data_IF_193320692896
#
_entry.id   IF_193320692896
#
_cell.length_a   1.000
_cell.length_b   1.000
_cell.length_c   1.000
_cell.angle_alpha   90.00
_cell.angle_beta   90.00
_cell.angle_gamma   90.00
#
_symmetry.space_group_name_H-M   'P 1'
#
loop_
_entity.id
_entity.type
_entity.pdbx_description
1 polymer ?
#
# COMPACT_ATOMS: atom_id res chain seq x y z
N UNK A 1 19.83 -1.57 -3.05
CA UNK A 1 19.77 0.39 -2.67
C UNK A 1 19.81 1.39 -3.55
N UNK A 2 18.90 2.15 -3.41
CA UNK A 2 18.74 3.06 -4.72
C UNK A 2 18.21 4.55 -3.81
N UNK A 3 19.70 5.15 -3.67
CA UNK A 3 19.77 7.00 -3.30
C UNK A 3 19.48 7.69 -4.41
N UNK A 4 17.97 8.17 -4.46
CA UNK A 4 18.06 8.82 -5.47
C UNK A 4 17.62 10.22 -4.78
N UNK A 5 18.01 11.47 -5.40
CA UNK A 5 17.77 12.84 -5.19
C UNK A 5 16.59 13.19 -6.80
N UNK A 6 15.57 13.85 -6.27
CA UNK A 6 15.25 14.09 -7.37
C UNK A 6 14.42 15.37 -7.00
N UNK A 7 14.65 16.41 -7.26
CA UNK A 7 14.52 17.57 -7.24
C UNK A 7 14.92 18.17 -5.82
N UNK A 8 13.95 18.55 -5.01
CA UNK A 8 13.80 18.97 -3.20
C UNK A 8 13.44 17.56 -3.03
N UNK A 9 13.38 16.17 -3.00
CA UNK A 9 12.84 15.29 -2.42
C UNK A 9 14.22 14.22 -2.88
N UNK A 10 14.25 14.14 -1.27
CA UNK A 10 15.23 12.98 -1.07
C UNK A 10 14.45 11.03 -1.06
N UNK A 11 14.93 10.52 -1.96
CA UNK A 11 15.11 9.20 -2.03
C UNK A 11 15.71 8.57 -1.82
N UNK A 12 15.43 7.58 -0.31
CA UNK A 12 16.44 6.05 -0.11
C UNK A 12 15.70 5.48 0.15
N UNK A 13 15.70 4.51 -1.00
CA UNK A 13 14.70 3.28 -1.49
C UNK A 13 15.91 1.70 -1.69
N UNK A 14 15.36 1.10 -1.05
CA UNK A 14 16.06 -0.49 -1.06
C UNK A 14 14.04 -1.69 -1.10
N UNK A 15 14.05 -1.51 -2.94
CA UNK A 15 12.94 -2.15 -2.98
C UNK A 15 13.59 -3.43 -4.06
N UNK A 16 12.92 -4.66 -2.94
CA UNK A 16 13.43 -5.55 -4.34
C UNK A 16 11.93 -6.05 -4.81
N UNK A 17 11.95 -6.02 -6.35
CA UNK A 17 10.76 -6.24 -7.32
C UNK A 17 10.83 -7.91 -7.65
N UNK A 18 10.03 -8.81 -7.16
CA UNK A 18 9.82 -10.23 -7.34
C UNK A 18 8.22 -9.90 -8.05
N UNK A 19 8.33 -11.39 -9.03
CA UNK A 19 7.18 -11.29 -9.50
C UNK A 19 5.84 -11.16 -8.77
N UNK A 20 4.84 -10.86 -9.75
CA UNK A 20 3.35 -10.93 -9.00
C UNK A 20 3.45 -8.92 -9.12
N UNK A 21 2.51 -8.60 -7.93
CA UNK A 21 1.82 -7.35 -7.59
C UNK A 21 2.56 -6.71 -6.67
N UNK A 22 3.70 -6.09 -6.77
CA UNK A 22 3.42 -4.78 -5.33
C UNK A 22 3.18 -3.71 -5.21
N UNK A 23 1.96 -3.39 -4.24
CA UNK A 23 1.17 -2.09 -4.46
C UNK A 23 2.30 -1.06 -3.28
N UNK A 24 2.77 0.11 -3.77
CA UNK A 24 3.58 1.18 -3.86
C UNK A 24 2.51 2.25 -3.04
N UNK A 25 2.61 1.93 -1.74
CA UNK A 25 1.33 2.65 -0.94
C UNK A 25 2.46 3.88 0.20
N UNK A 26 1.71 5.18 0.31
CA UNK A 26 2.11 6.39 0.73
C UNK A 26 1.24 7.54 0.96
N UNK A 27 1.22 8.16 1.46
CA UNK A 27 0.92 9.73 1.46
C UNK A 27 0.90 10.53 0.40
N UNK A 28 0.05 11.36 -0.34
CA UNK A 28 0.83 12.55 -0.98
C UNK A 28 2.51 13.13 -0.68
N UNK A 29 2.52 12.74 -1.97
CA UNK A 29 4.65 13.71 -1.58
C UNK A 29 5.51 12.79 -1.35
N UNK A 30 4.88 11.18 -0.65
CA UNK A 30 6.06 10.71 -0.21
C UNK A 30 7.04 10.05 -1.39
N UNK A 31 7.47 10.34 -2.56
CA UNK A 31 7.79 9.87 -3.50
C UNK A 31 7.55 8.68 -4.47
N UNK A 32 6.00 8.28 -4.72
CA UNK A 32 5.89 6.99 -5.28
C UNK A 32 6.27 7.17 -6.54
N UNK A 33 5.32 8.19 -7.32
CA UNK A 33 5.61 8.77 -9.08
C UNK A 33 7.57 8.57 -8.94
N UNK A 34 7.69 9.60 -8.23
CA UNK A 34 9.54 9.63 -8.05
C UNK A 34 9.95 8.26 -8.18
N UNK A 35 9.66 7.30 -7.24
CA UNK A 35 10.39 6.29 -7.33
C UNK A 35 10.43 5.49 -8.66
N UNK A 36 9.13 5.71 -9.22
CA UNK A 36 8.53 4.80 -10.65
C UNK A 36 9.17 4.83 -11.85
N UNK A 37 9.16 6.77 -11.67
CA UNK A 37 10.18 7.59 -12.64
C UNK A 37 11.55 7.18 -13.13
N UNK A 38 12.28 6.61 -11.71
CA UNK A 38 13.61 6.80 -11.51
C UNK A 38 14.06 5.32 -11.68
N UNK A 39 13.38 4.36 -11.89
CA UNK A 39 13.14 3.24 -12.33
C UNK A 39 12.82 2.91 -13.83
N UNK A 40 11.63 3.42 -14.54
CA UNK A 40 11.15 3.71 -15.60
C UNK A 40 12.67 4.94 -16.75
N UNK A 41 13.47 5.56 -16.00
CA UNK A 41 14.93 6.17 -16.00
C UNK A 41 14.29 7.24 -17.06
N UNK A 42 13.09 7.97 -16.78
CA UNK A 42 12.71 9.42 -16.90
C UNK A 42 13.58 10.22 -16.20
N UNK A 43 13.63 10.04 -14.88
CA UNK A 43 14.61 10.90 -13.95
C UNK A 43 16.18 10.05 -13.19
N UNK A 44 17.14 10.60 -13.26
CA UNK A 44 18.24 10.07 -13.02
C UNK A 44 18.90 10.14 -11.55
N UNK A 45 18.45 8.83 -10.74
CA UNK A 45 18.82 9.21 -9.40
C UNK A 45 20.74 9.82 -9.27
N UNK A 46 20.43 10.15 -8.13
CA UNK A 46 22.43 10.48 -7.69
C UNK A 46 23.08 9.59 -7.80
N UNK A 47 22.83 8.47 -7.03
CA UNK A 47 23.21 7.07 -6.45
C UNK A 47 22.51 6.18 -6.39
N UNK A 48 23.13 4.96 -6.46
CA UNK A 48 22.95 3.60 -6.32
C UNK A 48 22.57 2.80 -7.78
N UNK A 49 21.63 1.74 -7.49
CA UNK A 49 21.88 1.01 -8.78
C UNK A 49 20.19 0.67 -9.12
N UNK A 50 19.53 0.39 -10.54
CA UNK A 50 18.29 -0.11 -10.82
C UNK A 50 18.73 -1.68 -11.43
N UNK A 51 18.06 -2.45 -11.30
CA UNK A 51 18.09 -3.60 -12.00
C UNK A 51 16.99 -4.35 -12.46
N UNK A 52 16.67 -4.53 -13.31
CA UNK A 52 14.90 -4.71 -14.36
C UNK A 52 15.30 -6.90 -14.96
N UNK A 53 15.08 -7.41 -13.79
CA UNK A 53 15.61 -8.65 -14.44
C UNK A 53 17.12 -8.70 -13.92
N UNK A 54 18.12 -9.32 -14.82
CA UNK A 54 19.34 -9.54 -14.58
C UNK A 54 19.89 -8.27 -15.41
N UNK A 55 19.28 -7.60 -15.67
CA UNK A 55 20.22 -6.32 -16.41
C UNK A 55 19.72 -4.55 -15.74
N UNK A 56 21.06 -4.38 -15.31
CA UNK A 56 21.74 -2.97 -14.36
C UNK A 56 21.32 -2.43 -15.87
N UNK A 57 19.78 -1.41 -15.43
CA UNK A 57 19.50 -0.17 -16.37
C UNK A 57 20.01 1.26 -15.86
N UNK A 58 20.80 0.91 -14.63
CA UNK A 58 21.56 1.90 -13.72
C UNK A 58 22.12 2.06 -12.70
N UNK A 59 23.44 2.00 -12.91
CA UNK A 59 24.41 2.31 -11.66
C UNK A 59 25.53 3.51 -12.18
N UNK A 60 25.08 4.28 -10.88
CA UNK A 60 25.51 5.27 -10.58
C UNK A 60 27.13 5.47 -10.74
N UNK A 61 28.05 4.31 -10.03
CA UNK A 61 29.02 4.02 -9.65
C UNK A 61 30.03 3.66 -11.34
N UNK A 62 29.25 2.74 -11.75
CA UNK A 62 29.46 2.22 -12.75
C UNK A 62 29.50 2.97 -14.00
N UNK A 63 28.50 4.18 -13.68
CA UNK A 63 28.09 5.05 -15.11
C UNK A 63 27.41 4.78 -16.03
N UNK A 64 26.47 3.63 -15.40
CA UNK A 64 25.77 2.99 -16.30
C UNK A 64 24.60 3.67 -16.26
N UNK A 65 23.98 4.34 -17.67
CA UNK A 65 22.49 4.92 -17.38
C UNK A 65 21.73 4.72 -18.76
N UNK A 66 20.72 3.76 -18.51
CA UNK A 66 20.17 3.32 -20.32
C UNK A 66 19.04 3.80 -20.03
N UNK A 67 18.84 4.90 -21.34
CA UNK A 67 17.75 5.44 -21.57
C UNK A 67 15.99 4.74 -21.43
N UNK A 68 15.43 5.22 -21.45
CA UNK A 68 14.07 4.50 -20.85
C UNK A 68 13.42 3.76 -21.82
N UNK A 69 13.43 3.66 -23.15
CA UNK A 69 13.61 2.90 -24.45
C UNK A 69 14.15 1.98 -24.30
N UNK A 70 14.98 1.74 -23.58
CA UNK A 70 15.97 0.46 -23.33
C UNK A 70 16.31 -0.44 -22.22
N UNK A 71 15.46 0.25 -21.38
CA UNK A 71 15.13 -0.80 -19.47
C UNK A 71 13.68 -1.92 -20.20
N UNK A 72 12.99 -1.99 -21.35
CA UNK A 72 12.63 -2.80 -21.14
C UNK A 72 10.98 -2.76 -20.09
N UNK A 73 11.29 -1.97 -19.45
CA UNK A 73 10.02 -1.47 -18.64
C UNK A 73 8.77 -1.08 -18.98
N UNK A 74 7.51 -1.23 -19.14
CA UNK A 74 6.52 -0.58 -19.61
C UNK A 74 5.99 0.49 -18.44
N UNK A 75 5.69 1.13 -18.51
CA UNK A 75 5.48 2.29 -17.46
C UNK A 75 4.22 3.26 -17.82
N UNK A 76 2.94 3.24 -17.53
CA UNK A 76 1.43 3.70 -17.18
C UNK A 76 1.15 4.62 -16.07
N UNK A 77 1.31 6.71 -16.88
CA UNK A 77 1.66 7.29 -15.93
C UNK A 77 0.50 8.07 -16.00
N UNK A 78 0.36 9.30 -15.03
CA UNK A 78 -0.64 10.41 -15.20
C UNK A 78 -1.97 10.40 -16.38
N UNK A 79 -0.41 10.46 -17.65
CA UNK A 79 -1.02 10.85 -19.08
C UNK A 79 -1.42 9.55 -19.67
N UNK A 80 -1.94 10.43 -20.70
CA UNK A 80 -2.75 9.27 -21.69
C UNK A 80 -1.45 8.21 -22.42
N UNK A 81 -1.69 7.01 -22.19
CA UNK A 81 -0.44 5.69 -22.67
C UNK A 81 -1.13 5.42 -24.29
N UNK A 82 -1.96 6.05 -24.77
CA UNK A 82 -2.82 5.83 -25.81
C UNK A 82 -2.43 7.02 -26.83
N UNK A 83 -2.84 6.41 -28.13
CA UNK A 83 -2.63 7.76 -29.34
C UNK A 83 -4.12 7.81 -29.46
N UNK A 84 -4.79 9.21 -29.54
CA UNK A 84 -6.06 10.27 -29.40
C UNK A 84 -6.80 9.62 -30.62
N UNK A 85 -5.94 9.58 -31.69
CA UNK A 85 -6.83 9.63 -32.87
C UNK A 85 -6.29 7.96 -33.50
N UNK A 86 -6.11 7.15 -32.87
CA UNK A 86 -6.25 5.77 -33.23
C UNK A 86 -7.01 5.18 -32.23
N UNK A 87 -7.95 3.98 -32.63
CA UNK A 87 -9.15 3.36 -32.62
C UNK A 87 -8.02 1.84 -31.31
N UNK A 88 -8.81 1.35 -30.36
CA UNK A 88 -7.87 0.42 -29.44
C UNK A 88 -7.29 -0.48 -30.40
N UNK A 89 -8.11 -1.16 -31.12
CA UNK A 89 -7.08 -2.02 -31.70
C UNK A 89 -5.86 -1.67 -32.69
N UNK A 90 -5.46 -0.39 -33.16
CA UNK A 90 -5.18 0.17 -33.71
C UNK A 90 -3.54 0.81 -33.05
N UNK A 91 -4.03 1.24 -31.65
CA UNK A 91 -2.80 1.16 -30.84
C UNK A 91 -2.16 -0.07 -30.47
N UNK A 92 -3.03 -1.13 -30.68
CA UNK A 92 -2.70 -2.41 -29.78
C UNK A 92 -1.79 -3.14 -31.09
N UNK A 93 -1.70 -2.92 -32.56
CA UNK A 93 -1.37 -3.24 -33.69
C UNK A 93 -0.05 -2.35 -33.33
N UNK A 94 0.04 -0.92 -33.18
CA UNK A 94 1.44 -0.29 -33.47
C UNK A 94 2.41 -0.37 -32.46
N UNK A 95 1.73 -1.02 -31.06
CA UNK A 95 2.79 -1.64 -30.24
C UNK A 95 3.47 -2.79 -30.73
N UNK A 96 2.68 -3.73 -31.49
CA UNK A 96 2.93 -5.29 -31.99
C UNK A 96 3.66 -5.15 -33.25
N UNK A 97 4.20 -3.48 -33.32
CA UNK A 97 4.99 -3.97 -34.93
C UNK A 97 6.35 -4.72 -35.10
N UNK A 98 7.00 -5.49 -34.37
CA UNK A 98 7.95 -5.84 -34.89
C UNK A 98 7.55 -7.16 -35.06
N UNK A 99 6.40 -7.70 -34.94
CA UNK A 99 5.66 -9.30 -35.21
C UNK A 99 5.14 -9.59 -36.38
N UNK A 100 5.45 -10.82 -37.03
CA UNK A 100 5.34 -10.66 -38.28
C UNK A 100 3.52 -10.77 -38.64
N UNK A 101 2.70 -10.04 -39.63
CA UNK A 101 1.68 -9.77 -39.62
C UNK A 101 0.87 -10.67 -38.94
N UNK A 102 0.66 -11.62 -39.35
CA UNK A 102 -0.30 -12.80 -38.96
C UNK A 102 -0.29 -13.02 -37.28
N UNK A 103 0.84 -13.10 -36.71
CA UNK A 103 1.00 -13.43 -35.66
C UNK A 103 0.45 -11.98 -34.76
N UNK A 104 1.02 -10.80 -35.52
CA UNK A 104 0.43 -9.51 -34.69
C UNK A 104 -0.76 -9.59 -34.26
N UNK A 105 -1.66 -10.01 -35.42
CA UNK A 105 -2.73 -9.92 -36.07
C UNK A 105 -3.48 -10.99 -34.52
N UNK A 106 -3.23 -12.00 -34.80
CA UNK A 106 -3.44 -13.18 -33.56
C UNK A 106 -3.29 -12.65 -32.10
N UNK A 107 -2.38 -11.94 -31.78
CA UNK A 107 -1.73 -11.67 -30.17
C UNK A 107 -2.78 -10.08 -30.06
N UNK A 108 -3.00 -9.41 -30.60
CA UNK A 108 -3.85 -8.32 -30.39
C UNK A 108 -5.49 -8.80 -29.94
N UNK A 109 -5.64 -9.80 -30.78
CA UNK A 109 -6.70 -10.38 -30.66
C UNK A 109 -7.10 -11.07 -29.70
N UNK A 110 -5.83 -12.13 -29.20
CA UNK A 110 -5.68 -12.72 -27.80
C UNK A 110 -5.92 -11.32 -26.37
N UNK A 111 -4.92 -10.37 -27.02
CA UNK A 111 -4.89 -9.38 -25.80
C UNK A 111 -6.40 -8.96 -25.47
N UNK A 112 -7.00 -8.28 -26.50
CA UNK A 112 -8.35 -7.27 -26.67
C UNK A 112 -9.25 -8.57 -26.13
N UNK A 113 -9.40 -9.69 -26.21
CA UNK A 113 -10.13 -11.04 -25.30
C UNK A 113 -9.87 -11.16 -23.86
N UNK A 114 -8.69 -11.18 -23.82
CA UNK A 114 -7.91 -11.15 -22.41
C UNK A 114 -8.35 -10.07 -21.13
N UNK A 115 -8.13 -8.85 -21.87
CA UNK A 115 -8.68 -7.33 -21.39
C UNK A 115 -10.01 -6.89 -21.11
N UNK A 116 -10.77 -7.99 -21.90
CA UNK A 116 -12.33 -7.37 -21.88
C UNK A 116 -12.68 -6.16 -22.82
N UNK A 117 -11.78 -6.49 -24.39
CA UNK A 117 -11.72 -5.10 -24.67
C UNK A 117 -12.95 -5.98 -26.34
N UNK A 118 -13.07 -6.56 -26.87
CA UNK A 118 -13.37 -7.10 -28.14
C UNK A 118 -14.83 -5.94 -28.40
N UNK A 119 -15.46 -5.55 -27.66
CA UNK A 119 -16.76 -5.13 -27.72
C UNK A 119 -16.19 -3.20 -28.29
N UNK A 120 -14.91 -3.08 -27.23
CA UNK A 120 -14.41 -1.44 -27.62
C UNK A 120 -13.19 -1.18 -28.86
N UNK A 121 -12.93 -2.56 -29.83
CA UNK A 121 -12.21 -2.89 -30.58
C UNK A 121 -11.63 -1.39 -31.57
N UNK A 122 -12.68 -1.09 -32.10
CA UNK A 122 -12.88 0.24 -32.83
C UNK A 122 -13.41 1.60 -32.22
N UNK A 123 -13.22 1.46 -31.13
CA UNK A 123 -13.31 2.87 -30.31
C UNK A 123 -12.00 3.31 -30.19
N UNK A 124 -11.94 4.96 -29.90
CA UNK A 124 -11.26 5.47 -29.63
C UNK A 124 -10.91 5.79 -28.23
N UNK A 125 -9.51 6.55 -27.62
CA UNK A 125 -9.64 6.45 -26.16
C UNK A 125 -10.39 7.41 -25.48
N UNK A 126 -10.55 8.19 -26.07
CA UNK A 126 -11.69 9.27 -25.39
C UNK A 126 -13.58 8.79 -25.45
N UNK A 127 -13.56 8.02 -25.97
CA UNK A 127 -15.07 7.42 -25.85
C UNK A 127 -15.42 6.29 -24.92
N UNK A 128 -14.09 5.42 -24.49
CA UNK A 128 -14.10 5.02 -23.40
C UNK A 128 -14.19 5.50 -22.18
N UNK A 129 -15.07 4.50 -21.45
CA UNK A 129 -14.63 4.54 -19.51
C UNK A 129 -13.67 4.60 -19.03
N UNK A 130 -13.17 5.82 -18.31
CA UNK A 130 -11.84 5.71 -17.54
C UNK A 130 -11.27 4.22 -17.19
N UNK A 131 -11.85 3.33 -16.67
CA UNK A 131 -11.04 1.68 -16.21
C UNK A 131 -10.92 0.67 -17.80
N UNK A 132 -11.93 0.95 -18.77
CA UNK A 132 -11.71 0.49 -20.07
C UNK A 132 -10.24 1.15 -20.44
N UNK A 133 -10.49 2.63 -20.34
CA UNK A 133 -9.27 3.36 -21.42
C UNK A 133 -7.78 2.42 -20.42
N UNK A 134 -8.12 2.65 -19.13
CA UNK A 134 -6.82 2.03 -18.58
C UNK A 134 -6.12 0.31 -19.17
N UNK A 135 -7.15 -0.46 -19.00
CA UNK A 135 -7.37 -1.88 -19.57
C UNK A 135 -6.43 -2.21 -20.91
N UNK A 136 -6.71 -0.54 -21.99
CA UNK A 136 -6.30 -0.69 -23.01
C UNK A 136 -4.95 -0.45 -22.96
N UNK A 137 -4.51 0.61 -21.83
CA UNK A 137 -3.63 1.03 -22.08
C UNK A 137 -2.32 -0.06 -21.71
N UNK A 138 -2.67 -1.04 -20.67
CA UNK A 138 -1.77 -1.95 -19.66
C UNK A 138 -1.89 -3.33 -21.07
N UNK A 139 -2.99 -3.27 -21.85
CA UNK A 139 -2.65 -4.89 -23.08
C UNK A 139 -1.68 -3.94 -24.27
N UNK A 140 -1.74 -2.76 -24.86
CA UNK A 140 -0.98 -2.15 -25.11
C UNK A 140 0.50 -2.14 -24.62
N UNK A 141 0.80 -1.62 -23.75
CA UNK A 141 2.43 -1.67 -22.99
C UNK A 141 2.55 -3.41 -22.84
N UNK A 142 1.73 -4.33 -22.71
CA UNK A 142 2.16 -5.83 -22.40
C UNK A 142 2.09 -6.14 -24.32
N UNK A 143 1.84 -5.73 -25.21
CA UNK A 143 2.37 -5.98 -26.57
C UNK A 143 4.01 -5.73 -27.01
N UNK A 144 4.57 -5.21 -25.88
CA UNK A 144 6.17 -4.78 -26.01
C UNK A 144 6.84 -5.50 -24.67
N UNK A 145 6.21 -6.96 -24.22
CA UNK A 145 6.93 -7.99 -23.57
C UNK A 145 7.79 -7.55 -22.90
N UNK A 146 7.48 -6.26 -22.17
CA UNK A 146 8.26 -5.45 -20.87
C UNK A 146 8.38 -6.49 -19.90
N UNK A 147 9.64 -6.45 -19.16
CA UNK A 147 10.38 -7.10 -18.05
C UNK A 147 9.78 -6.75 -16.59
N UNK A 148 9.31 -5.56 -16.99
CA UNK A 148 8.38 -5.02 -15.46
C UNK A 148 7.60 -4.02 -15.64
N UNK A 149 6.36 -4.16 -15.25
CA UNK A 149 5.49 -2.95 -15.47
C UNK A 149 4.93 -1.85 -14.31
N UNK A 150 5.22 -0.47 -14.62
CA UNK A 150 5.19 0.54 -13.66
C UNK A 150 3.91 0.99 -13.85
N UNK A 151 2.93 1.06 -12.69
CA UNK A 151 1.48 1.69 -12.66
C UNK A 151 1.39 2.58 -12.08
N UNK A 152 1.28 3.96 -12.28
CA UNK A 152 1.39 5.35 -11.30
C UNK A 152 -0.42 5.93 -11.90
N UNK A 153 -1.30 5.26 -12.01
CA UNK A 153 -2.63 5.45 -12.24
C UNK A 153 -3.37 5.21 -10.96
N UNK A 154 -4.51 5.83 -10.80
CA UNK A 154 -5.50 5.40 -9.28
C UNK A 154 -6.89 5.02 -9.77
N UNK A 155 -6.68 5.09 -11.65
CA UNK A 155 -7.80 4.59 -11.83
C UNK A 155 -8.22 2.46 -11.84
N UNK A 156 -6.93 2.05 -11.60
CA UNK A 156 -6.55 0.85 -11.38
C UNK A 156 -7.90 0.11 -10.32
N UNK A 157 -8.48 -0.77 -11.01
CA UNK A 157 -9.46 -1.08 -9.83
C UNK A 157 -8.99 -3.04 -9.78
N UNK A 158 -9.53 -3.82 -8.83
CA UNK A 158 -9.52 -5.41 -8.10
C UNK A 158 -9.28 -5.80 -9.80
N UNK A 159 -10.48 -5.47 -10.71
CA UNK A 159 -10.98 -5.74 -12.15
C UNK A 159 -9.55 -6.12 -12.74
N UNK A 160 -9.37 -5.10 -13.22
CA UNK A 160 -8.11 -4.88 -13.58
C UNK A 160 -6.52 -5.48 -13.82
N UNK A 161 -6.68 -5.77 -12.06
CA UNK A 161 -5.45 -6.47 -11.25
C UNK A 161 -5.29 -8.33 -11.62
N UNK A 162 -6.88 -8.81 -11.32
CA UNK A 162 -6.83 -9.74 -11.80
C UNK A 162 -6.69 -10.42 -13.18
N UNK A 163 -6.66 -9.27 -14.41
CA UNK A 163 -7.01 -9.54 -15.18
C UNK A 163 -5.19 -9.12 -15.99
N UNK A 164 -4.39 -8.26 -15.14
CA UNK A 164 -3.03 -8.35 -15.21
C UNK A 164 -2.42 -9.93 -14.68
N UNK A 165 -2.39 -10.17 -13.72
CA UNK A 165 -2.17 -11.06 -13.63
C UNK A 165 -1.90 -12.40 -14.00
N UNK A 166 -3.55 -12.71 -14.66
CA UNK A 166 -3.43 -13.60 -15.68
C UNK A 166 -2.76 -13.57 -16.80
N UNK A 167 -2.50 -12.60 -17.20
CA UNK A 167 -1.59 -11.80 -18.04
C UNK A 167 0.06 -11.52 -18.21
N UNK A 168 0.40 -11.24 -17.29
CA UNK A 168 2.00 -11.23 -16.72
C UNK A 168 2.38 -12.01 -15.44
N UNK A 169 3.14 -12.31 -16.37
CA UNK A 169 3.94 -13.11 -15.05
C UNK A 169 5.13 -12.43 -14.13
N UNK A 170 5.53 -11.10 -15.14
CA UNK A 170 6.62 -10.30 -14.04
C UNK A 170 6.51 -9.66 -13.27
N UNK A 171 7.54 -8.66 -12.68
CA UNK A 171 6.95 -7.98 -11.30
C UNK A 171 5.89 -6.48 -12.24
N UNK A 172 5.08 -6.49 -11.15
CA UNK A 172 4.53 -5.03 -11.05
C UNK A 172 4.75 -4.39 -10.37
N UNK A 173 4.95 -3.11 -9.88
CA UNK A 173 4.76 -2.03 -8.96
C UNK A 173 3.75 -1.23 -9.43
N UNK A 174 2.85 -1.25 -8.50
CA UNK A 174 1.67 -0.20 -8.54
C UNK A 174 1.71 0.98 -7.68
N UNK A 175 0.91 1.76 -7.96
CA UNK A 175 0.97 2.93 -6.88
C UNK A 175 -0.44 3.51 -6.71
N UNK A 176 -1.07 3.17 -5.47
CA UNK A 176 -1.88 3.24 -4.56
C UNK A 176 -1.94 3.95 -3.37
N UNK A 177 -3.51 4.67 -3.13
CA UNK A 177 -3.76 5.07 -1.43
C UNK A 177 -5.19 4.61 -0.91
N UNK A 178 -5.01 3.52 -1.58
CA UNK A 178 -6.36 2.25 -1.10
C UNK A 178 -5.85 1.28 -0.41
N UNK A 179 -5.61 1.40 1.01
CA UNK A 179 -5.39 -0.14 1.64
C UNK A 179 -6.34 -1.42 1.11
N UNK A 180 -7.23 -1.12 1.23
CA UNK A 180 -8.35 -1.94 0.74
C UNK A 180 -7.76 -2.99 -0.33
N UNK A 181 -7.88 -2.25 -1.51
CA UNK A 181 -7.36 -2.54 -2.62
C UNK A 181 -6.34 -3.33 -2.20
N UNK A 182 -4.96 -2.80 -1.48
CA UNK A 182 -4.01 -3.27 -1.51
C UNK A 182 -3.58 -4.68 -0.89
N UNK A 183 -4.50 -4.87 -0.14
CA UNK A 183 -5.23 -6.35 0.74
C UNK A 183 -5.88 -7.25 -0.15
N UNK A 184 -6.75 -6.44 -0.91
CA UNK A 184 -7.29 -7.45 -1.72
C UNK A 184 -6.43 -8.23 -3.44
N UNK A 185 -5.92 -7.60 -3.91
CA UNK A 185 -5.40 -7.40 -4.92
C UNK A 185 -3.86 -7.56 -5.11
N UNK A 186 -2.95 -7.05 -3.92
CA UNK A 186 -1.65 -7.05 -4.41
C UNK A 186 -1.26 -8.21 -3.23
N UNK A 187 0.39 -8.49 -3.75
CA UNK A 187 0.79 -9.70 -3.48
C UNK A 187 2.37 -9.37 -1.98
N UNK A 188 2.57 -7.67 -2.37
CA UNK A 188 3.40 -7.45 -1.41
C UNK A 188 2.77 -6.02 -1.31
N UNK A 189 3.29 -5.56 -0.22
CA UNK A 189 2.93 -3.85 0.42
C UNK A 189 4.71 -3.12 0.28
N UNK A 190 4.91 -2.16 -0.69
CA UNK A 190 5.80 -1.19 0.12
C UNK A 190 5.50 0.00 0.19
N UNK A 191 5.79 0.35 1.85
CA UNK A 191 5.23 1.31 2.60
C UNK A 191 6.21 2.33 2.41
N UNK A 192 6.02 3.92 2.03
CA UNK A 192 6.78 4.65 1.65
C UNK A 192 6.66 5.82 2.25
N UNK A 193 7.27 6.53 2.96
CA UNK A 193 6.98 7.93 3.76
C UNK A 193 8.19 8.93 3.94
N UNK A 194 8.08 9.91 3.45
CA UNK A 194 9.01 10.70 3.29
C UNK A 194 10.60 10.78 2.49
N UNK A 195 9.98 9.42 1.56
CA UNK A 195 11.15 9.04 0.24
C UNK A 195 11.58 8.14 0.87
N UNK A 196 11.77 7.06 2.22
CA UNK A 196 12.23 6.28 2.20
C UNK A 196 10.85 5.14 2.99
N UNK A 197 11.82 3.81 2.20
CA UNK A 197 10.90 2.66 2.75
C UNK A 197 10.57 2.26 4.18
N UNK A 198 9.64 2.39 4.27
CA UNK A 198 9.42 1.59 5.97
C UNK A 198 9.05 0.81 6.50
N UNK A 199 8.79 -0.01 4.98
CA UNK A 199 8.41 -1.29 5.49
C UNK A 199 7.96 -2.27 4.09
N UNK A 200 8.07 -3.09 3.77
CA UNK A 200 8.24 -4.22 2.32
C UNK A 200 8.04 -5.58 3.21
N UNK A 201 7.08 -6.17 2.47
CA UNK A 201 6.61 -7.56 2.90
C UNK A 201 5.61 -8.21 2.58
N UNK A 202 5.15 -9.45 2.16
CA UNK A 202 3.28 -9.92 2.00
C UNK A 202 2.53 -8.92 2.51
N UNK A 203 1.40 -8.54 2.10
CA UNK A 203 0.97 -7.23 2.18
C UNK A 203 -0.20 -8.17 3.51
N UNK A 204 -0.58 -9.14 3.48
CA UNK A 204 -1.67 -9.43 4.84
C UNK A 204 -0.15 -9.31 5.96
N UNK A 205 0.74 -10.25 6.27
CA UNK A 205 1.98 -10.03 6.94
C UNK A 205 2.33 -8.36 7.61
N UNK A 206 2.96 -7.84 6.96
CA UNK A 206 3.12 -5.93 6.76
C UNK A 206 1.97 -5.74 7.13
N UNK A 207 0.07 -5.56 6.96
CA UNK A 207 -0.82 -5.36 7.85
C UNK A 207 -0.96 -5.86 9.02
N UNK A 208 -0.79 -7.26 9.42
CA UNK A 208 -1.16 -7.95 10.30
C UNK A 208 0.10 -7.31 11.27
N UNK A 209 1.16 -7.44 11.58
CA UNK A 209 2.68 -7.05 11.77
C UNK A 209 3.34 -6.06 10.94
N UNK A 210 3.41 -5.17 11.40
CA UNK A 210 4.16 -4.04 10.81
C UNK A 210 5.38 -3.93 11.87
N UNK A 211 6.47 -3.65 11.31
CA UNK A 211 8.01 -3.50 11.87
C UNK A 211 8.18 -2.10 12.85
N UNK A 212 7.56 -1.43 11.94
CA UNK A 212 7.97 -0.26 12.85
C UNK A 212 6.74 1.17 12.99
N UNK A 213 6.84 1.71 14.00
CA UNK A 213 5.57 2.73 13.98
C UNK A 213 5.46 3.51 13.34
N UNK A 214 6.08 4.34 12.00
CA UNK A 214 5.91 4.62 10.75
C UNK A 214 5.55 3.67 9.63
N UNK A 215 5.39 2.32 9.17
CA UNK A 215 4.83 1.64 9.13
C UNK A 215 3.18 1.27 9.44
N UNK A 216 3.12 1.28 10.56
CA UNK A 216 2.06 1.02 11.74
C UNK A 216 0.74 2.27 11.27
N UNK A 217 1.42 3.45 11.42
CA UNK A 217 0.14 4.59 10.86
C UNK A 217 0.42 4.39 9.49
N UNK A 218 1.02 4.27 8.38
CA UNK A 218 0.53 3.97 6.75
C UNK A 218 -0.61 3.12 6.96
N UNK A 219 -0.50 1.54 7.61
CA UNK A 219 -1.55 1.03 7.85
C UNK A 219 -2.93 1.35 8.43
N UNK A 220 -3.21 2.28 9.24
CA UNK A 220 -3.91 3.00 9.70
C UNK A 220 -3.88 2.55 11.23
N UNK A 221 -2.88 2.12 11.67
CA UNK A 221 -2.97 1.61 12.96
C UNK A 221 -3.07 3.16 14.18
N UNK A 222 -4.57 3.37 14.36
CA UNK A 222 -4.65 5.05 15.12
C UNK A 222 -4.25 5.22 16.44
N UNK A 223 -4.49 4.29 17.36
CA UNK A 223 -3.64 3.99 18.44
C UNK A 223 -2.66 4.25 19.01
N UNK A 224 -1.47 4.80 18.69
CA UNK A 224 -0.05 4.72 19.42
C UNK A 224 0.27 5.09 20.25
N UNK A 225 1.13 4.55 21.05
CA UNK A 225 1.51 5.01 22.56
C UNK A 225 2.52 5.47 22.77
N UNK A 226 3.35 6.15 23.16
CA UNK A 226 4.83 6.01 23.52
C UNK A 226 4.60 5.14 25.00
N UNK A 227 5.68 3.83 25.09
CA UNK A 227 5.70 3.32 26.52
C UNK A 227 6.72 2.89 26.95
N UNK A 228 6.91 3.02 28.33
CA UNK A 228 8.29 1.91 28.79
C UNK A 228 8.13 0.50 29.68
N UNK A 229 8.95 -0.35 29.28
CA UNK A 229 8.65 -1.47 29.80
C UNK A 229 8.87 -1.40 31.23
N UNK A 230 7.59 -1.65 32.23
CA UNK A 230 7.96 -2.01 33.72
C UNK A 230 8.08 -2.91 33.75
N UNK A 231 7.85 -4.26 33.51
CA UNK A 231 7.82 -5.61 33.79
C UNK A 231 8.22 -6.28 31.99
N UNK A 232 8.48 -7.76 33.05
CA UNK A 232 8.35 -8.93 32.40
C UNK A 232 8.06 -9.98 32.74
N UNK A 233 7.08 -10.98 32.29
CA UNK A 233 6.86 -11.64 33.40
C UNK A 233 6.35 -13.01 32.08
N UNK A 234 7.97 -13.99 32.05
CA UNK A 234 7.74 -14.66 31.10
C UNK A 234 6.75 -15.78 30.84
N UNK A 235 6.93 -16.56 32.73
CA UNK A 235 5.85 -17.45 33.22
C UNK A 235 4.23 -16.81 32.79
N UNK A 236 3.76 -15.67 32.56
CA UNK A 236 2.61 -15.88 32.17
C UNK A 236 2.22 -15.10 30.87
N UNK A 237 3.18 -15.34 29.79
CA UNK A 237 3.23 -14.32 28.64
C UNK A 237 2.95 -13.02 28.57
N UNK A 238 3.39 -12.26 29.55
CA UNK A 238 2.70 -10.77 29.77
C UNK A 238 3.72 -9.87 30.29
N UNK A 239 4.08 -9.10 29.69
CA UNK A 239 4.52 -7.70 29.74
C UNK A 239 3.73 -6.23 30.49
N UNK A 240 4.42 -5.90 31.35
CA UNK A 240 3.69 -4.28 31.94
C UNK A 240 3.87 -3.34 31.20
N UNK A 241 3.65 -2.92 30.88
CA UNK A 241 3.64 -1.08 29.58
C UNK A 241 3.32 -0.22 30.26
N UNK A 242 4.02 0.58 30.61
CA UNK A 242 3.37 1.92 31.01
C UNK A 242 4.04 3.60 30.60
N UNK A 243 2.54 3.62 29.96
CA UNK A 243 2.35 4.67 28.95
C UNK A 243 1.74 6.38 29.91
N UNK A 244 2.16 7.33 29.53
CA UNK A 244 1.94 8.35 29.95
C UNK A 244 1.05 8.65 31.19
N UNK A 245 -0.51 8.49 31.03
CA UNK A 245 -1.79 8.24 31.36
C UNK A 245 -2.60 7.27 32.05
N UNK A 246 -1.75 5.85 31.61
CA UNK A 246 -2.49 4.96 31.78
C UNK A 246 -1.38 3.57 31.63
N UNK A 247 -1.27 2.56 32.07
CA UNK A 247 -0.49 1.00 32.20
C UNK A 247 -1.01 -0.09 31.41
N UNK A 248 -0.55 -0.68 30.82
CA UNK A 248 -1.35 -1.72 30.08
C UNK A 248 -0.41 -2.71 30.38
N UNK A 249 -1.10 -3.98 30.07
CA UNK A 249 -0.54 -5.33 30.46
C UNK A 249 -0.81 -6.17 28.46
N UNK A 250 0.49 -6.23 28.16
CA UNK A 250 0.55 -6.72 26.70
C UNK A 250 1.29 -8.44 26.82
N UNK A 251 1.29 -8.58 25.37
CA UNK A 251 2.24 -10.15 25.33
C UNK A 251 3.89 -9.77 26.20
N UNK A 252 4.60 -11.16 26.00
CA UNK A 252 5.52 -11.10 26.84
C UNK A 252 6.27 -10.32 25.40
N UNK A 253 7.30 -9.53 25.60
CA UNK A 253 8.32 -9.14 24.49
C UNK A 253 9.85 -9.78 24.46
N UNK A 254 10.03 -11.06 23.80
CA UNK A 254 10.91 -11.78 23.83
C UNK A 254 12.41 -10.66 23.40
N UNK A 255 13.53 -10.47 24.15
CA UNK A 255 14.39 -9.77 23.76
C UNK A 255 14.71 -8.63 24.04
N UNK A 256 13.68 -8.22 24.61
CA UNK A 256 13.58 -6.41 25.53
C UNK A 256 13.47 -6.87 27.17
N UNK A 257 14.22 -5.73 27.40
CA UNK A 257 14.40 -5.67 28.79
C UNK A 257 13.76 -4.82 29.57
N UNK A 258 13.33 -4.64 31.09
CA UNK A 258 13.20 -3.31 31.67
C UNK A 258 13.83 -2.22 31.52
N UNK A 259 12.80 -1.35 31.52
CA UNK A 259 13.07 -0.01 31.28
C UNK A 259 12.95 0.49 29.44
N UNK A 260 13.38 -0.64 28.74
CA UNK A 260 13.06 -0.33 27.13
C UNK A 260 12.60 0.22 26.82
N UNK A 261 12.15 1.57 26.05
CA UNK A 261 11.38 2.51 25.23
C UNK A 261 10.64 1.78 24.14
N UNK A 262 9.47 1.37 24.11
CA UNK A 262 8.88 1.25 22.77
C UNK A 262 7.29 1.56 22.32
N UNK A 263 6.73 1.74 21.34
CA UNK A 263 5.70 1.68 20.97
C UNK A 263 4.30 0.80 21.38
N UNK A 264 3.37 1.24 21.70
CA UNK A 264 2.47 0.23 21.70
C UNK A 264 1.39 0.59 20.66
N UNK A 265 0.81 0.12 20.02
CA UNK A 265 -0.40 0.02 19.04
C UNK A 265 -1.50 -1.10 18.93
N UNK A 266 -2.76 -0.08 18.88
CA UNK A 266 -3.86 -1.14 18.41
C UNK A 266 -4.67 -0.43 17.61
N UNK A 267 -5.17 -0.91 16.82
CA UNK A 267 -6.34 -0.88 15.84
C UNK A 267 -7.68 -0.09 16.31
N UNK A 268 -8.08 0.87 15.66
CA UNK A 268 -9.92 1.18 16.37
C UNK A 268 -10.59 0.46 16.37
N UNK A 269 -10.50 -0.58 15.28
CA UNK A 269 -11.77 -1.53 15.45
C UNK A 269 -11.80 -2.57 16.28
N UNK A 270 -10.39 -2.77 17.00
CA UNK A 270 -10.12 -3.86 18.45
C UNK A 270 -10.49 -3.15 19.73
N UNK A 271 -10.42 -2.02 19.92
CA UNK A 271 -11.24 -1.17 21.08
C UNK A 271 -12.42 -1.56 21.18
N UNK A 272 -12.61 -2.21 22.56
CA UNK A 272 -13.65 -1.91 23.18
C UNK A 272 -14.11 -1.06 23.62
N UNK A 273 -15.29 -0.68 23.19
CA UNK A 273 -16.11 0.51 23.98
C UNK A 273 -17.38 -0.53 25.33
N UNK A 274 -17.50 0.14 26.15
CA UNK A 274 -18.35 -0.22 27.24
C UNK A 274 -19.47 1.10 27.48
N UNK A 275 -20.34 1.55 28.10
CA UNK A 275 -21.40 2.12 28.20
C UNK A 275 -21.67 1.90 29.79
N UNK A 276 -21.22 2.88 30.61
CA UNK A 276 -21.81 3.13 32.11
C UNK A 276 -20.22 2.23 33.02
N UNK A 277 -20.59 2.84 34.10
CA UNK A 277 -19.62 2.28 35.64
C UNK A 277 -19.57 0.56 35.29
N UNK A 278 -18.74 0.03 34.77
CA UNK A 278 -17.58 -1.64 35.40
C UNK A 278 -16.98 -0.92 36.12
N UNK A 279 -16.61 -2.44 36.95
CA UNK A 279 -15.60 -2.91 37.39
C UNK A 279 -14.11 -2.77 36.84
N UNK A 280 -12.91 -2.55 37.08
CA UNK A 280 -11.89 -2.15 36.15
C UNK A 280 -11.39 -3.43 36.03
N UNK A 281 -11.60 -3.76 34.91
CA UNK A 281 -11.09 -5.23 34.28
C UNK A 281 -9.63 -4.79 33.64
N UNK A 282 -8.78 -5.62 32.85
CA UNK A 282 -7.10 -5.38 32.13
C UNK A 282 -7.35 -4.52 31.32
N UNK A 283 -6.19 -3.81 31.24
CA UNK A 283 -6.27 -2.29 29.97
C UNK A 283 -8.00 -1.75 29.94
N UNK A 284 -8.29 -1.33 30.73
CA UNK A 284 -9.96 -0.38 30.99
C UNK A 284 -9.46 1.31 31.29
N UNK A 285 -9.61 1.86 30.36
CA UNK A 285 -9.46 3.17 30.63
C UNK A 285 -10.65 4.12 30.41
N UNK A 286 -10.94 4.77 31.87
CA UNK A 286 -12.01 5.39 32.17
C UNK A 286 -12.02 6.94 30.77
N UNK A 287 -12.79 7.20 29.71
CA UNK A 287 -12.03 8.21 28.94
C UNK A 287 -13.71 8.88 28.81
N UNK A 288 -13.62 10.15 28.01
CA UNK A 288 -14.59 11.55 28.08
C UNK A 288 -14.56 11.15 26.47
N UNK A 289 -15.94 10.77 26.02
CA UNK A 289 -15.88 10.69 24.41
C UNK A 289 -16.24 12.24 24.09
N UNK A 290 -15.23 12.71 22.77
CA UNK A 290 -14.72 14.07 22.68
C UNK A 290 -15.35 13.96 21.47
N UNK A 291 -15.42 13.54 20.33
CA UNK A 291 -15.83 13.41 19.07
C UNK A 291 -16.52 12.25 18.46
N UNK A 292 -17.29 11.88 17.80
CA UNK A 292 -18.04 11.27 16.97
C UNK A 292 -18.26 11.49 15.65
N UNK A 293 -17.88 10.56 14.72
CA UNK A 293 -17.95 10.45 13.29
C UNK A 293 -18.33 9.60 12.61
N UNK A 294 -19.92 9.39 12.15
CA UNK A 294 -20.67 8.35 11.83
C UNK A 294 -20.09 7.95 10.22
N UNK A 295 -19.86 7.01 10.07
CA UNK A 295 -19.90 6.59 8.45
C UNK A 295 -20.78 5.28 7.83
N UNK A 296 -20.45 5.04 6.86
CA UNK A 296 -21.69 4.03 5.94
C UNK A 296 -22.06 3.10 7.06
N UNK A 297 -20.98 2.16 7.39
CA UNK A 297 -21.44 1.17 8.18
C UNK A 297 -20.97 1.07 9.91
N UNK A 298 -20.08 1.74 10.23
CA UNK A 298 -19.29 1.96 11.63
C UNK A 298 -19.55 3.48 12.43
N UNK A 299 -19.22 3.65 13.42
CA UNK A 299 -19.30 5.11 14.02
C UNK A 299 -18.05 5.05 14.93
N UNK A 300 -16.89 5.81 14.30
CA UNK A 300 -15.52 6.48 14.68
C UNK A 300 -15.76 7.24 16.21
N UNK A 301 -15.53 7.04 17.20
CA UNK A 301 -15.16 7.85 18.74
C UNK A 301 -13.93 7.92 18.77
N UNK A 302 -13.93 9.11 19.56
CA UNK A 302 -12.69 10.01 19.46
C UNK A 302 -12.99 10.17 21.19
N UNK A 303 -11.74 9.70 22.06
CA UNK A 303 -12.08 10.01 23.83
C UNK A 303 -10.77 11.07 23.69
N UNK A 304 -10.89 11.19 25.06
CA UNK A 304 -9.67 12.07 25.79
C UNK A 304 -8.37 11.41 26.05
N UNK A 305 -7.25 11.78 25.99
CA UNK A 305 -5.85 11.12 25.53
C UNK A 305 -5.54 10.54 24.39
N UNK A 306 -6.89 10.73 23.38
CA UNK A 306 -6.48 10.46 21.87
C UNK A 306 -6.44 9.04 21.27
N UNK A 307 -7.58 8.14 22.03
CA UNK A 307 -7.58 6.61 21.87
C UNK A 307 -8.83 6.93 20.87
N UNK A 308 -9.20 6.28 20.07
CA UNK A 308 -10.10 5.75 19.01
C UNK A 308 -10.44 4.86 18.93
N UNK A 309 -11.75 4.77 18.97
CA UNK A 309 -12.84 3.44 18.47
C UNK A 309 -13.34 2.86 17.40
N UNK A 310 -13.72 2.27 16.88
CA UNK A 310 -14.46 2.19 16.12
C UNK A 310 -15.62 0.82 15.84
N UNK A 311 -16.42 1.29 16.15
CA UNK A 311 -17.85 0.36 16.27
C UNK A 311 -19.11 0.15 15.25
N UNK A 312 -19.98 -0.40 15.19
CA UNK A 312 -20.83 -0.72 14.33
C UNK A 312 -22.04 0.57 14.99
N UNK A 313 -23.04 0.59 14.26
CA UNK A 313 -23.94 1.77 14.06
C UNK A 313 -25.12 1.49 15.14
N UNK A 314 -25.19 -0.32 14.58
CA UNK A 314 -26.21 -0.91 16.68
C UNK A 314 -25.55 -0.70 17.35
N UNK A 315 -24.31 -1.23 17.97
CA UNK A 315 -23.54 -1.36 18.74
C UNK A 315 -23.49 0.35 19.23
N UNK A 316 -23.44 1.47 18.74
CA UNK A 316 -23.29 3.07 19.00
C UNK A 316 -24.95 3.11 19.99
N UNK A 317 -25.93 2.81 18.57
CA UNK A 317 -27.37 3.33 18.92
C UNK A 317 -28.03 2.43 20.50
N UNK A 318 -26.95 0.85 20.67
CA UNK A 318 -27.24 1.01 21.93
C UNK A 318 -26.63 1.93 23.25
N UNK A 319 -26.14 2.14 22.91
CA UNK A 319 -24.91 2.82 23.93
C UNK A 319 -25.02 4.22 24.03
N UNK A 320 -25.42 5.00 23.35
CA UNK A 320 -25.29 6.72 23.08
C UNK A 320 -26.31 7.08 24.39
N UNK A 321 -27.22 6.78 24.69
CA UNK A 321 -27.98 7.26 26.03
C UNK A 321 -27.19 7.33 27.45
N UNK A 322 -26.17 6.73 27.36
CA UNK A 322 -25.29 6.21 28.99
C UNK A 322 -24.67 7.34 29.06
N UNK A 323 -24.24 7.44 30.20
CA UNK A 323 -23.14 8.83 30.60
C UNK A 323 -21.93 7.73 31.26
N UNK A 324 -21.35 8.34 30.41
CA UNK A 324 -19.88 7.70 30.61
C UNK A 324 -19.38 6.40 29.75
N UNK A 325 -18.25 6.37 29.37
CA UNK A 325 -17.57 5.38 28.20
C UNK A 325 -16.41 5.37 29.01
N UNK A 326 -15.79 3.49 29.30
CA UNK A 326 -14.94 2.85 29.40
C UNK A 326 -14.33 2.68 28.22
N UNK A 327 -12.71 2.49 27.94
CA UNK A 327 -12.46 1.57 26.16
C UNK A 327 -11.43 0.84 27.03
N UNK A 328 -11.81 -0.21 26.76
CA UNK A 328 -11.18 -2.11 26.88
C UNK A 328 -9.67 -1.64 25.60
N UNK A 329 -8.50 -1.83 26.20
CA UNK A 329 -7.83 -2.06 25.04
C UNK A 329 -7.10 -3.94 25.07
N UNK A 330 -7.82 -4.27 24.36
CA UNK A 330 -7.38 -6.29 24.74
C UNK A 330 -6.22 -6.61 24.48
N UNK A 331 -5.52 -6.97 25.80
CA UNK A 331 -4.34 -7.32 25.67
C UNK A 331 -3.80 -8.00 24.13
N UNK A 332 -4.39 -8.95 23.91
CA UNK A 332 -4.41 -9.66 22.62
C UNK A 332 -4.16 -9.04 21.33
N UNK A 333 -4.77 -7.62 21.42
CA UNK A 333 -4.77 -7.03 19.78
C UNK A 333 -4.09 -5.85 19.97
N UNK A 334 -3.04 -5.88 20.95
CA UNK A 334 -1.73 -4.80 21.24
C UNK A 334 -0.71 -5.26 20.61
N UNK A 335 -0.03 -4.19 19.30
CA UNK A 335 0.74 -4.58 19.07
C UNK A 335 1.96 -3.68 19.79
N UNK A 336 3.41 -4.01 19.51
CA UNK A 336 4.94 -3.72 20.58
C UNK A 336 5.48 -3.35 19.34
N UNK A 337 6.29 -2.58 19.36
CA UNK A 337 7.47 -2.00 17.97
C UNK A 337 8.45 -1.01 18.68
#
# INVERSE_FOLDING_TARGET
MTHARIGNARLEIDLPLVDGITALFGPAGAGKSATLEAIAGFTRPERGRVLIGDAIVFDADAGVNLPARRRRCAWLGARDGLFPHMTVRQNLLFAADRWARLERTKRVAEMLARFELADALEMRPRDLPPQRRLRAEVARALMTEPKALLIDQQDADEALLRLLRGAFAGPVLWVTDDLDLCYSSADRLALLDGGRLVGYGPVRELMEHPESVEAARLIAISNLYPATIAGLDPGRNQSRLECADFVLTGPYLKGHLKGDRVWVGIRAEDVRVHAGEMEPGVNFVASQLVRMTERSRTVRLEFAGGTAAEISREQYARQKDNKGWQVELPPAALRVF
#
